data_IF_205280092584
#
_entry.id   IF_205280092584
#
_cell.length_a   1.000
_cell.length_b   1.000
_cell.length_c   1.000
_cell.angle_alpha   90.00
_cell.angle_beta   90.00
_cell.angle_gamma   90.00
#
_symmetry.space_group_name_H-M   'P 1'
#
loop_
_entity.id
_entity.type
_entity.pdbx_description
1 polymer ?
#
# COMPACT_ATOMS: atom_id res chain seq x y z
N UNK A 1 -27.42 4.08 18.25
CA UNK A 1 -26.21 4.51 17.69
C UNK A 1 -26.02 3.26 17.16
N UNK A 2 -25.07 3.26 15.77
CA UNK A 2 -25.11 1.94 14.97
C UNK A 2 -23.77 1.13 15.73
N UNK A 3 -24.45 -0.08 16.25
CA UNK A 3 -23.44 -1.00 17.05
C UNK A 3 -21.67 -0.95 16.38
N UNK A 4 -22.03 -0.85 15.16
CA UNK A 4 -20.53 -1.66 14.27
C UNK A 4 -19.51 0.39 14.40
N UNK A 5 -20.44 1.41 14.52
CA UNK A 5 -19.05 2.26 14.35
C UNK A 5 -18.74 2.58 15.92
N UNK A 6 -19.36 2.02 17.04
CA UNK A 6 -19.10 1.87 18.63
C UNK A 6 -17.64 1.00 18.73
N UNK A 7 -17.70 0.09 17.71
CA UNK A 7 -16.82 -1.62 17.39
C UNK A 7 -15.58 -0.90 16.63
N UNK A 8 -15.67 -0.27 15.61
CA UNK A 8 -14.55 1.36 14.72
C UNK A 8 -13.94 2.04 15.69
N UNK A 9 -14.98 2.61 16.49
CA UNK A 9 -13.96 3.55 17.36
C UNK A 9 -13.48 3.39 18.99
N UNK A 10 -13.37 2.04 19.06
CA UNK A 10 -12.40 1.19 20.03
C UNK A 10 -11.19 1.28 19.31
N UNK A 11 -10.94 1.92 18.52
CA UNK A 11 -9.65 1.65 17.50
C UNK A 11 -9.12 -0.09 16.89
N UNK A 12 -8.28 0.14 16.62
CA UNK A 12 -7.15 -1.06 16.13
C UNK A 12 -6.27 -1.96 17.17
N UNK A 13 -6.54 -3.02 16.96
CA UNK A 13 -5.77 -4.20 17.75
C UNK A 13 -4.21 -3.53 17.71
N UNK A 14 -3.67 -3.81 18.91
CA UNK A 14 -2.25 -3.55 18.76
C UNK A 14 -1.47 -4.56 17.91
N UNK A 15 -1.89 -5.60 17.74
CA UNK A 15 -1.13 -6.56 16.83
C UNK A 15 -1.90 -6.77 15.37
N UNK A 16 -0.32 -6.83 14.92
CA UNK A 16 -0.35 -6.82 13.46
C UNK A 16 0.09 -7.69 13.07
N UNK A 17 -0.30 -8.37 11.17
CA UNK A 17 0.29 -9.25 10.66
C UNK A 17 1.14 -8.31 9.64
N UNK A 18 2.61 -8.77 9.35
CA UNK A 18 3.20 -8.50 8.16
C UNK A 18 3.22 -9.80 7.24
N UNK A 19 2.92 -9.01 5.89
CA UNK A 19 3.25 -10.08 4.83
C UNK A 19 4.37 -9.56 3.76
N UNK A 20 4.65 -10.25 2.71
CA UNK A 20 5.34 -9.96 2.02
C UNK A 20 5.08 -10.10 0.28
N UNK A 21 3.67 -10.18 0.51
CA UNK A 21 3.30 -10.11 -0.90
C UNK A 21 2.07 -10.22 -0.58
N UNK A 22 0.78 -9.92 -1.52
CA UNK A 22 -0.72 -9.54 -1.78
C UNK A 22 -0.82 -10.24 -3.25
N UNK A 23 -2.31 -10.28 -3.37
CA UNK A 23 -2.92 -10.50 -5.03
C UNK A 23 -4.10 -9.46 -4.45
N UNK A 24 -3.83 -8.36 -5.45
CA UNK A 24 -5.37 -7.46 -6.21
C UNK A 24 -5.44 -7.70 -7.51
N UNK A 25 -7.10 -8.06 -7.42
CA UNK A 25 -7.31 -7.98 -8.90
C UNK A 25 -6.63 -9.06 -9.45
N UNK A 26 -6.29 -10.25 -9.18
CA UNK A 26 -4.95 -11.00 -10.19
C UNK A 26 -4.04 -11.21 -10.37
N UNK A 27 -3.82 -9.43 -9.61
CA UNK A 27 -2.05 -9.26 -9.83
C UNK A 27 -1.29 -9.68 -8.90
N UNK A 28 -0.05 -10.13 -8.60
CA UNK A 28 0.38 -10.25 -7.24
C UNK A 28 1.47 -9.06 -7.59
N UNK A 29 1.62 -8.50 -5.90
CA UNK A 29 2.44 -7.35 -5.28
C UNK A 29 3.32 -8.30 -4.18
N UNK A 30 4.19 -8.04 -4.60
CA UNK A 30 5.39 -7.84 -3.40
C UNK A 30 6.54 -7.03 -2.81
N UNK A 31 6.31 -7.04 -1.59
CA UNK A 31 7.24 -5.85 -1.08
C UNK A 31 8.80 -5.85 -1.53
N UNK A 32 9.48 -4.58 -1.60
CA UNK A 32 10.34 -4.63 -2.54
C UNK A 32 11.59 -5.33 -2.14
N UNK A 33 12.06 -5.47 -1.01
CA UNK A 33 13.19 -6.55 -0.18
C UNK A 33 12.98 -8.23 -0.85
N UNK A 34 11.27 -7.93 -0.54
CA UNK A 34 11.12 -9.67 -0.78
C UNK A 34 11.16 -9.75 -2.36
N UNK A 35 10.85 -9.29 -3.33
CA UNK A 35 10.98 -8.94 -4.95
C UNK A 35 12.13 -8.83 -5.23
N UNK A 36 13.40 -8.33 -4.73
CA UNK A 36 14.63 -7.72 -5.10
C UNK A 36 14.86 -9.66 -5.45
N UNK A 37 15.03 -10.71 -5.03
CA UNK A 37 15.65 -11.82 -5.10
C UNK A 37 14.61 -12.37 -6.42
N UNK A 38 13.57 -12.34 -7.06
CA UNK A 38 13.04 -12.68 -8.08
C UNK A 38 13.19 -12.31 -9.30
N UNK A 39 12.97 -12.58 -10.35
CA UNK A 39 13.01 -12.39 -11.66
C UNK A 39 12.10 -11.22 -12.30
N UNK A 40 10.49 -11.60 -11.80
CA UNK A 40 9.80 -11.15 -11.90
C UNK A 40 9.10 -10.39 -10.59
N UNK A 41 9.20 -9.08 -10.68
CA UNK A 41 8.05 -8.78 -9.22
C UNK A 41 7.39 -7.65 -9.44
N UNK A 42 6.58 -7.53 -9.12
CA UNK A 42 5.55 -5.63 -8.62
C UNK A 42 5.92 -5.58 -7.49
N UNK A 43 6.59 -4.49 -6.93
CA UNK A 43 6.75 -3.66 -6.07
C UNK A 43 5.86 -2.26 -6.14
N UNK A 44 5.95 -1.37 -7.88
CA UNK A 44 5.27 -0.04 -7.45
C UNK A 44 3.98 -0.44 -7.15
N UNK A 45 3.45 0.89 -6.59
CA UNK A 45 1.70 0.69 -6.44
C UNK A 45 1.13 2.52 -7.07
N UNK A 46 0.49 2.64 -7.23
CA UNK A 46 -0.65 3.99 -7.71
C UNK A 46 -1.94 3.43 -7.12
N UNK A 47 -1.86 4.95 -6.24
CA UNK A 47 -3.10 5.02 -6.03
C UNK A 47 -4.08 6.03 -6.87
N UNK A 48 -5.12 5.84 -7.26
CA UNK A 48 -5.69 7.11 -8.07
C UNK A 48 -6.71 8.06 -6.84
N UNK A 49 -5.73 9.32 -7.00
CA UNK A 49 -6.36 10.58 -6.11
C UNK A 49 -7.80 10.84 -6.61
N UNK A 50 -9.30 10.23 -5.34
CA UNK A 50 -10.26 10.38 -5.44
C UNK A 50 -10.59 12.33 -5.46
N UNK A 51 -11.40 12.66 -6.43
CA UNK A 51 -12.35 13.30 -6.94
C UNK A 51 -12.90 14.08 -5.73
N UNK A 52 -12.43 14.11 -4.53
CA UNK A 52 -12.65 15.87 -3.79
C UNK A 52 -12.78 17.04 -4.06
N UNK A 53 -11.34 17.31 -4.65
CA UNK A 53 -10.96 18.56 -5.08
C UNK A 53 -10.19 18.23 -6.38
N UNK A 54 -10.50 19.37 -7.35
CA UNK A 54 -10.09 19.37 -8.69
C UNK A 54 -9.37 19.08 -9.32
N UNK A 55 -7.65 18.73 -7.85
CA UNK A 55 -6.32 18.37 -8.29
C UNK A 55 -6.75 16.94 -8.41
N UNK A 56 -6.57 15.99 -9.76
CA UNK A 56 -6.15 15.13 -10.07
C UNK A 56 -4.73 14.38 -10.12
N UNK A 57 -4.48 13.89 -8.76
CA UNK A 57 -3.07 13.82 -8.74
C UNK A 57 -3.27 12.20 -8.50
N UNK A 58 -2.38 11.46 -8.72
CA UNK A 58 -2.50 10.11 -9.27
C UNK A 58 -1.35 9.93 -8.02
N UNK A 59 -0.78 9.29 -7.02
CA UNK A 59 -0.08 8.89 -6.26
C UNK A 59 0.90 7.57 -6.58
N UNK A 60 1.92 7.76 -6.86
CA UNK A 60 3.03 6.40 -6.92
C UNK A 60 3.89 6.37 -5.51
N UNK A 61 4.02 5.11 -5.65
CA UNK A 61 5.01 4.94 -4.37
C UNK A 61 5.50 3.26 -4.66
N UNK A 62 6.59 3.09 -3.94
CA UNK A 62 6.81 1.45 -3.46
C UNK A 62 6.45 0.79 -2.48
N UNK A 63 6.23 -0.28 -2.74
CA UNK A 63 5.54 -1.17 -1.78
C UNK A 63 6.73 -1.69 -0.66
N UNK A 64 6.84 -0.83 0.58
CA UNK A 64 7.52 -1.15 2.16
C UNK A 64 7.71 -2.80 2.77
N UNK A 65 5.98 -2.11 2.85
CA UNK A 65 5.65 -3.51 3.80
C UNK A 65 4.26 -3.38 3.86
N UNK A 66 3.62 -4.96 4.08
CA UNK A 66 1.64 -4.99 4.36
C UNK A 66 1.37 -5.87 5.39
N UNK A 67 0.81 -4.97 6.03
CA UNK A 67 0.54 -5.02 7.86
C UNK A 67 -1.22 -5.37 7.45
N UNK A 68 -1.60 -6.81 7.94
CA UNK A 68 -3.04 -6.47 8.40
C UNK A 68 -3.45 -6.40 10.03
N UNK A 69 -4.65 -6.00 10.40
CA UNK A 69 -4.78 -6.19 11.92
C UNK A 69 -6.47 -5.98 12.06
N UNK A 70 -6.97 -5.89 13.14
CA UNK A 70 -8.38 -6.01 13.40
C UNK A 70 -8.64 -4.87 14.04
N UNK A 71 -10.41 -4.26 13.71
CA UNK A 71 -10.50 -3.31 15.13
C UNK A 71 -11.56 -4.31 15.30
N UNK A 72 -12.00 -3.77 16.79
CA UNK A 72 -12.46 -4.59 17.36
C UNK A 72 -14.04 -4.71 16.91
N UNK A 73 -14.54 -6.09 17.19
CA UNK A 73 -15.59 -6.64 16.04
C UNK A 73 -15.23 -7.38 14.76
N UNK A 74 -16.50 -8.48 15.07
CA UNK A 74 -16.05 -9.26 13.93
C UNK A 74 -16.11 -8.99 12.50
N UNK A 75 -15.24 -9.49 11.94
CA UNK A 75 -14.90 -9.28 10.82
C UNK A 75 -14.62 -7.52 10.00
N UNK A 76 -13.90 -7.20 10.81
CA UNK A 76 -13.58 -5.89 10.77
C UNK A 76 -11.58 -5.91 10.91
N UNK A 77 -11.51 -6.62 9.39
CA UNK A 77 -10.04 -7.04 9.32
C UNK A 77 -9.78 -5.26 8.16
N UNK A 78 -8.37 -5.31 7.81
CA UNK A 78 -7.55 -4.13 7.37
C UNK A 78 -6.45 -4.17 7.05
N UNK A 79 -6.46 -3.98 5.83
CA UNK A 79 -5.25 -4.12 5.09
C UNK A 79 -4.29 -2.74 4.93
N UNK A 80 -3.41 -2.30 5.40
CA UNK A 80 -2.46 -1.54 4.72
C UNK A 80 -0.74 -1.51 4.00
N UNK A 81 -0.99 -1.08 3.56
CA UNK A 81 0.67 -0.76 2.21
C UNK A 81 1.31 0.32 2.74
N UNK A 82 2.11 0.42 3.63
CA UNK A 82 3.41 1.58 3.70
C UNK A 82 4.09 1.54 2.25
N UNK A 83 4.68 2.33 1.91
CA UNK A 83 4.83 2.45 0.76
C UNK A 83 5.75 4.07 1.01
N UNK A 84 7.16 3.60 0.27
CA UNK A 84 7.88 4.87 -0.15
C UNK A 84 7.61 6.03 -1.13
N UNK A 85 6.93 7.03 -1.36
CA UNK A 85 5.99 7.69 -1.78
C UNK A 85 6.86 8.91 -2.53
N UNK A 86 6.59 8.84 -3.78
CA UNK A 86 7.31 9.82 -5.01
C UNK A 86 6.48 11.49 -4.80
N UNK A 87 7.28 12.20 -4.87
CA UNK A 87 6.89 13.95 -4.66
C UNK A 87 6.29 13.74 -5.87
N UNK A 88 4.82 14.42 -6.31
CA UNK A 88 4.70 14.36 -8.03
C UNK A 88 4.59 15.49 -8.12
N UNK A 89 5.01 16.54 -7.75
CA UNK A 89 5.13 18.13 -7.90
C UNK A 89 6.55 18.72 -8.20
N UNK A 90 7.68 17.82 -7.20
CA UNK A 90 9.44 17.71 -7.92
C UNK A 90 9.59 16.72 -9.24
N UNK A 91 8.65 15.76 -9.05
CA UNK A 91 9.48 13.98 -9.57
C UNK A 91 9.99 13.59 -9.09
N UNK A 92 10.99 12.66 -9.99
CA UNK A 92 11.68 11.74 -9.03
C UNK A 92 12.89 11.83 -10.44
N UNK A 93 14.19 12.46 -10.61
CA UNK A 93 15.48 11.95 -11.18
C UNK A 93 16.03 10.46 -11.38
N UNK A 94 15.56 10.19 -12.61
CA UNK A 94 15.63 8.85 -13.00
C UNK A 94 17.29 8.80 -13.29
N UNK A 95 18.40 8.12 -12.60
CA UNK A 95 19.82 7.85 -12.97
C UNK A 95 19.70 7.12 -13.96
N UNK A 96 20.28 7.36 -15.14
CA UNK A 96 20.46 6.19 -16.16
C UNK A 96 20.90 4.93 -16.28
N UNK A 97 21.39 4.80 -14.71
CA UNK A 97 21.97 3.50 -14.23
C UNK A 97 20.91 2.51 -14.14
N UNK A 98 19.74 3.04 -13.11
CA UNK A 98 18.59 1.96 -12.84
C UNK A 98 17.38 1.62 -13.82
N UNK A 99 17.11 2.23 -14.85
CA UNK A 99 16.85 2.24 -16.30
C UNK A 99 16.79 0.83 -16.50
N UNK A 100 17.49 0.12 -16.48
CA UNK A 100 17.96 -1.19 -16.89
C UNK A 100 17.70 -1.71 -15.99
N UNK A 101 17.22 -1.80 -14.89
CA UNK A 101 16.38 -2.91 -13.82
C UNK A 101 15.12 -2.97 -13.74
N UNK A 102 14.38 -2.23 -15.07
CA UNK A 102 12.85 -2.64 -15.28
C UNK A 102 12.35 -3.48 -16.16
#
# INVERSE_FOLDING_TARGET
MNPRLVELAHGPSKRVQHYKGCVVNEFRFYTLSYGANKKIYNSGVCIKGSTYNDFKHDYYGILIDIIEFEYFGKGNLAILFKCDWFDTKKGIKVDHIMALSM
#
